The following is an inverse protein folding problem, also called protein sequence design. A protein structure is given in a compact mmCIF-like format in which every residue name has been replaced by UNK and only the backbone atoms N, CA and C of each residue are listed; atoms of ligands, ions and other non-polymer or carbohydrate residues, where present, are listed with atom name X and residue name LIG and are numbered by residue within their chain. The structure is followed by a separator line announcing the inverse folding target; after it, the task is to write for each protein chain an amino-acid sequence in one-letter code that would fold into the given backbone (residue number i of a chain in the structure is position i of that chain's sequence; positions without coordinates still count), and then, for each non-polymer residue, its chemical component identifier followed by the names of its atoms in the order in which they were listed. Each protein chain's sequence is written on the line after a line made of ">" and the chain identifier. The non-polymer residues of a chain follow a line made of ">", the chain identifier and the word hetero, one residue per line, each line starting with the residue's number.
data_IF_271341929330
#
_entry.id   IF_271341929330
#
_cell.length_a   1.000
_cell.length_b   1.000
_cell.length_c   1.000
_cell.angle_alpha   90.00
_cell.angle_beta   90.00
_cell.angle_gamma   90.00
#
_symmetry.space_group_name_H-M   'P 1'
#
loop_
_entity.id
_entity.type
_entity.pdbx_description
1 polymer ?
#
# COMPACT_ATOMS: atom_id res chain seq x y z
N UNK A 1 23.98 40.34 84.93
CA UNK A 1 24.53 38.89 84.95
C UNK A 1 23.55 38.40 83.37
N UNK A 2 24.01 38.66 82.00
CA UNK A 2 23.06 38.84 80.92
C UNK A 2 23.50 37.44 80.14
N UNK A 3 22.30 37.13 79.96
CA UNK A 3 22.11 35.45 79.14
C UNK A 3 22.11 36.17 77.52
N UNK A 4 22.87 35.99 76.73
CA UNK A 4 22.90 35.66 75.33
C UNK A 4 21.64 34.78 74.68
N UNK A 5 20.85 34.83 73.96
CA UNK A 5 20.08 34.03 73.28
C UNK A 5 20.65 33.67 71.55
N UNK A 6 21.33 33.05 71.37
CA UNK A 6 21.52 32.97 69.78
C UNK A 6 20.58 32.55 69.12
N UNK A 7 20.31 33.06 68.38
CA UNK A 7 19.12 32.90 67.06
C UNK A 7 20.13 32.06 66.02
N UNK A 8 19.30 30.26 65.89
CA UNK A 8 19.46 29.72 64.83
C UNK A 8 18.19 29.88 63.44
N UNK A 9 19.00 30.53 62.79
CA UNK A 9 18.66 30.48 60.79
C UNK A 9 18.59 29.24 60.80
N UNK A 10 17.09 28.28 60.32
CA UNK A 10 17.36 27.63 59.46
C UNK A 10 16.91 27.91 58.18
N UNK A 11 17.62 27.94 57.37
CA UNK A 11 17.33 28.28 55.85
C UNK A 11 16.88 27.02 55.43
N UNK A 12 15.71 26.73 54.62
CA UNK A 12 15.07 25.78 54.04
C UNK A 12 15.08 26.11 52.31
N UNK A 13 16.30 25.25 51.95
CA UNK A 13 16.70 25.33 50.61
C UNK A 13 15.32 24.28 49.48
N UNK A 14 14.54 25.17 49.04
CA UNK A 14 13.54 24.61 48.04
C UNK A 14 14.32 24.66 46.64
N UNK A 15 14.39 22.70 46.50
CA UNK A 15 15.03 22.59 45.59
C UNK A 15 14.32 22.18 44.53
N UNK A 16 13.69 23.38 43.56
CA UNK A 16 13.03 23.30 42.57
C UNK A 16 13.09 22.52 41.14
N UNK A 17 12.38 21.20 41.55
CA UNK A 17 12.90 20.04 40.31
C UNK A 17 11.86 20.47 39.32
N UNK A 18 12.55 21.70 38.34
CA UNK A 18 12.15 21.66 36.75
C UNK A 18 12.37 20.61 36.69
N UNK A 19 11.05 20.02 36.30
CA UNK A 19 11.03 18.82 35.49
C UNK A 19 10.92 19.15 33.55
N UNK A 20 12.33 19.30 33.21
CA UNK A 20 11.89 19.60 31.47
C UNK A 20 11.43 18.48 31.07
N UNK A 21 10.14 18.82 30.70
CA UNK A 21 9.15 18.27 29.66
C UNK A 21 9.88 18.04 28.76
N UNK A 22 10.12 16.65 28.03
CA UNK A 22 10.92 16.72 26.61
C UNK A 22 9.59 16.58 26.12
N UNK A 23 9.41 17.75 25.10
CA UNK A 23 8.53 17.71 24.28
C UNK A 23 7.94 16.42 23.54
N UNK A 24 7.45 15.86 24.07
CA UNK A 24 6.42 14.28 22.98
C UNK A 24 6.30 14.57 21.89
N UNK A 25 7.12 14.06 20.99
CA UNK A 25 6.59 14.13 19.61
C UNK A 25 5.22 13.71 19.00
N UNK A 26 4.51 15.09 18.83
CA UNK A 26 3.29 14.68 18.63
C UNK A 26 2.99 13.54 17.89
N UNK A 27 2.08 12.55 18.06
CA UNK A 27 1.92 11.39 16.64
C UNK A 27 1.00 12.15 15.90
N UNK A 28 1.64 11.57 14.59
CA UNK A 28 1.00 11.73 13.48
C UNK A 28 -0.68 11.75 13.22
N UNK A 29 -1.16 11.21 14.08
CA UNK A 29 -2.70 11.10 14.57
C UNK A 29 -3.10 12.42 15.19
N UNK A 30 -2.65 13.02 16.15
CA UNK A 30 -2.85 14.47 16.45
C UNK A 30 -2.87 15.67 15.10
N UNK A 31 -2.18 15.23 14.43
CA UNK A 31 -1.41 16.69 13.33
C UNK A 31 -2.70 16.13 12.07
N UNK A 32 -3.03 14.79 12.09
CA UNK A 32 -4.16 14.05 11.17
C UNK A 32 -5.47 14.94 12.06
N UNK A 33 -6.02 14.34 12.98
CA UNK A 33 -7.34 15.18 13.94
C UNK A 33 -7.35 16.68 14.11
N UNK A 34 -6.03 17.37 14.28
CA UNK A 34 -6.11 19.13 13.99
C UNK A 34 -6.33 19.69 12.75
N UNK A 35 -5.55 18.90 12.18
CA UNK A 35 -5.72 19.38 10.24
C UNK A 35 -7.29 19.04 9.79
N UNK A 36 -8.02 18.01 10.28
CA UNK A 36 -9.31 17.49 9.78
C UNK A 36 -8.98 16.87 8.54
N UNK A 37 -8.04 16.63 8.22
CA UNK A 37 -7.44 16.06 6.78
C UNK A 37 -6.58 15.05 7.12
N UNK A 38 -7.16 13.90 6.36
CA UNK A 38 -5.77 12.54 6.18
C UNK A 38 -5.48 13.06 4.67
N UNK A 39 -4.07 13.17 4.43
CA UNK A 39 -3.87 12.70 3.43
C UNK A 39 -2.93 11.62 2.65
N UNK A 40 -3.74 11.03 1.65
CA UNK A 40 -2.89 9.65 1.05
C UNK A 40 -2.59 9.65 -0.01
N UNK A 41 -1.77 8.88 -0.24
CA UNK A 41 -0.79 8.84 -1.37
C UNK A 41 -2.10 7.67 -2.02
N UNK A 42 -2.06 7.62 -3.79
CA UNK A 42 -2.66 6.87 -3.97
C UNK A 42 -2.01 6.45 -5.26
N UNK A 43 -2.15 5.55 -6.02
CA UNK A 43 -1.43 5.60 -7.51
C UNK A 43 -1.90 6.52 -8.42
N UNK A 44 -0.78 6.99 -9.30
CA UNK A 44 -1.23 7.95 -10.24
C UNK A 44 -1.87 7.49 -11.22
N UNK A 45 -1.71 6.39 -11.79
CA UNK A 45 -2.68 5.65 -13.21
C UNK A 45 -2.64 4.38 -13.03
N UNK A 46 -3.05 3.76 -12.50
CA UNK A 46 -2.74 2.35 -12.30
C UNK A 46 -4.72 1.78 -11.81
N UNK A 47 -5.69 1.55 -12.68
CA UNK A 47 -7.13 1.23 -12.68
C UNK A 47 -6.88 -0.29 -12.36
N UNK A 48 -7.78 -0.70 -11.30
CA UNK A 48 -8.28 -0.34 -10.59
C UNK A 48 -8.68 0.46 -9.49
N UNK A 49 -7.38 0.33 -9.29
CA UNK A 49 -6.83 0.77 -7.56
C UNK A 49 -7.06 2.55 -7.76
N UNK A 50 -5.92 3.25 -8.53
CA UNK A 50 -6.55 4.41 -9.04
C UNK A 50 -6.18 5.14 -10.19
N UNK A 51 -6.95 5.72 -10.82
CA UNK A 51 -6.67 6.54 -11.85
C UNK A 51 -7.45 8.25 -12.07
N UNK A 52 -6.99 8.92 -12.79
CA UNK A 52 -7.43 10.01 -13.61
C UNK A 52 -9.38 9.29 -13.83
N UNK A 53 -10.32 9.90 -13.93
CA UNK A 53 -11.62 9.82 -14.32
C UNK A 53 -11.67 10.17 -15.76
N UNK A 54 -11.88 9.64 -16.78
CA UNK A 54 -11.91 10.44 -18.01
C UNK A 54 -12.24 11.76 -18.68
N UNK A 55 -13.54 11.76 -17.70
CA UNK A 55 -14.50 12.85 -18.31
C UNK A 55 -14.56 14.29 -17.22
N UNK A 56 -13.61 13.86 -15.54
CA UNK A 56 -14.29 14.45 -14.77
C UNK A 56 -12.38 15.21 -14.04
N UNK A 57 -11.64 14.20 -14.69
CA UNK A 57 -10.00 14.13 -14.24
C UNK A 57 -10.29 14.03 -12.37
N UNK A 58 -10.99 13.93 -12.03
CA UNK A 58 -10.65 13.45 -10.56
C UNK A 58 -10.30 12.26 -10.69
N UNK A 59 -9.24 11.80 -9.05
CA UNK A 59 -8.49 10.59 -9.05
C UNK A 59 -9.98 9.56 -8.35
N UNK A 60 -10.28 8.62 -9.03
CA UNK A 60 -10.96 7.48 -8.89
C UNK A 60 -10.77 5.83 -8.83
N UNK A 61 -10.71 5.21 -7.84
CA UNK A 61 -10.61 3.78 -7.97
C UNK A 61 -10.92 2.94 -6.49
N UNK A 62 -10.47 1.59 -6.46
CA UNK A 62 -10.53 1.40 -4.99
C UNK A 62 -9.83 2.05 -4.03
N UNK A 63 -8.46 2.04 -4.18
CA UNK A 63 -7.64 2.67 -3.36
C UNK A 63 -8.20 4.08 -2.82
N UNK A 64 -8.54 5.27 -3.69
CA UNK A 64 -9.30 6.32 -3.27
C UNK A 64 -10.73 6.32 -2.73
N UNK A 65 -11.43 5.57 -2.86
CA UNK A 65 -12.55 5.21 -2.00
C UNK A 65 -12.46 4.09 -1.31
N UNK A 66 -11.60 3.76 -0.37
CA UNK A 66 -10.69 3.51 0.62
C UNK A 66 -10.69 4.45 1.68
N UNK A 67 -9.60 5.03 0.60
CA UNK A 67 -8.98 6.03 1.13
C UNK A 67 -10.41 7.11 2.02
N UNK A 68 -11.56 7.85 1.10
CA UNK A 68 -12.42 8.34 1.63
C UNK A 68 -13.05 8.09 2.57
N UNK A 69 -13.16 6.27 2.79
CA UNK A 69 -13.98 5.64 3.71
C UNK A 69 -13.25 5.85 4.87
N UNK A 70 -11.76 5.41 4.79
CA UNK A 70 -11.29 5.81 6.56
C UNK A 70 -11.03 6.84 6.69
N UNK A 71 -10.77 7.78 5.86
CA UNK A 71 -10.98 9.67 6.18
C UNK A 71 -12.42 9.83 7.12
N UNK A 72 -13.64 9.36 6.59
CA UNK A 72 -14.78 9.64 7.03
C UNK A 72 -15.33 8.89 8.50
N UNK A 73 -14.30 7.37 8.52
CA UNK A 73 -14.33 6.85 10.19
C UNK A 73 -13.67 7.30 11.00
N UNK A 74 -12.27 8.40 10.26
CA UNK A 74 -12.26 9.24 11.59
C UNK A 74 -12.61 11.12 11.73
N UNK A 75 -13.23 10.74 10.73
CA UNK A 75 -14.28 12.00 11.43
C UNK A 75 -13.42 13.15 10.45
N UNK A 76 -12.95 13.08 9.64
CA UNK A 76 -11.88 14.27 8.33
C UNK A 76 -12.16 13.99 7.36
N UNK A 77 -11.64 15.07 6.32
CA UNK A 77 -11.33 14.93 5.09
C UNK A 77 -10.33 14.24 4.08
N UNK A 78 -10.64 13.93 3.08
CA UNK A 78 -9.49 12.59 2.50
C UNK A 78 -8.99 14.08 1.55
N UNK A 79 -7.57 13.86 1.72
CA UNK A 79 -6.80 14.26 0.37
C UNK A 79 -5.71 13.47 0.00
N UNK A 80 -6.14 13.59 -2.04
CA UNK A 80 -5.79 12.75 -2.52
C UNK A 80 -4.21 13.40 -3.25
N UNK A 81 -3.53 12.02 -3.03
CA UNK A 81 -2.20 13.06 -3.75
C UNK A 81 -1.44 11.53 -4.48
N UNK A 82 -1.42 11.71 -5.85
CA UNK A 82 -1.09 10.51 -6.79
C UNK A 82 0.15 10.61 -6.79
N UNK A 83 0.89 9.14 -6.66
CA UNK A 83 2.07 8.82 -6.30
C UNK A 83 2.51 7.85 -7.77
N UNK A 84 3.83 7.92 -8.03
CA UNK A 84 4.17 6.42 -8.85
C UNK A 84 4.61 5.14 -7.69
N UNK A 85 4.79 3.89 -8.42
CA UNK A 85 4.78 3.08 -7.73
C UNK A 85 6.04 3.22 -7.21
N UNK A 86 7.15 3.85 -7.49
CA UNK A 86 8.02 4.03 -6.45
C UNK A 86 8.48 5.17 -5.16
N UNK A 87 7.46 5.86 -5.93
CA UNK A 87 7.20 7.34 -4.42
C UNK A 87 6.40 6.90 -3.57
N UNK A 88 6.07 5.50 -3.89
CA UNK A 88 4.94 5.05 -2.61
C UNK A 88 5.53 5.29 -1.35
N UNK A 89 6.56 4.68 -1.05
CA UNK A 89 7.21 4.16 0.42
C UNK A 89 8.35 6.00 0.69
N UNK A 90 9.02 6.16 -0.17
CA UNK A 90 9.31 7.84 0.40
C UNK A 90 8.39 8.29 0.70
N UNK A 91 7.36 8.73 -0.30
CA UNK A 91 6.31 9.62 0.09
C UNK A 91 5.78 9.83 1.74
N UNK A 92 5.56 8.88 1.90
CA UNK A 92 4.93 8.50 3.19
C UNK A 92 6.46 8.04 4.26
N UNK A 93 6.81 7.18 4.00
CA UNK A 93 8.98 7.69 5.10
C UNK A 93 8.82 9.43 5.43
N UNK A 94 8.93 9.79 4.29
CA UNK A 94 9.24 11.67 4.34
C UNK A 94 7.67 12.52 5.23
N UNK A 95 6.58 11.49 5.46
CA UNK A 95 5.81 12.55 5.44
C UNK A 95 4.83 13.19 4.88
N UNK A 96 5.15 13.36 3.64
CA UNK A 96 4.41 14.05 2.96
C UNK A 96 2.66 13.91 2.50
N UNK A 97 3.00 12.38 2.63
CA UNK A 97 1.19 12.07 2.67
C UNK A 97 1.40 11.02 4.22
N UNK A 98 -0.01 10.96 4.82
CA UNK A 98 0.01 10.58 6.08
C UNK A 98 0.05 8.66 6.10
N UNK A 99 -0.63 8.51 4.95
CA UNK A 99 -0.90 7.00 4.82
C UNK A 99 -0.77 7.25 3.30
N UNK A 100 -0.14 5.47 3.11
CA UNK A 100 -0.22 5.32 1.57
C UNK A 100 -1.47 3.98 1.19
N UNK A 101 -2.04 4.35 0.46
CA UNK A 101 -3.22 3.15 0.36
C UNK A 101 -3.14 3.25 -1.66
N UNK A 102 -2.07 2.35 -1.90
CA UNK A 102 -2.07 2.08 -3.32
C UNK A 102 -1.50 0.60 -3.38
N UNK A 103 -2.32 -0.12 -3.64
CA UNK A 103 -2.05 -1.63 -3.70
C UNK A 103 -1.16 -2.01 -3.00
N UNK A 104 -0.32 -1.21 -1.50
CA UNK A 104 0.63 -1.49 -1.37
C UNK A 104 0.89 -2.69 -0.49
N UNK A 105 1.78 -3.90 -0.98
CA UNK A 105 2.12 -5.12 -0.38
C UNK A 105 3.11 -4.70 0.63
N UNK A 106 3.01 -5.59 1.50
CA UNK A 106 4.00 -5.41 2.75
C UNK A 106 5.16 -6.89 2.36
N UNK A 107 6.39 -6.25 2.51
CA UNK A 107 7.91 -6.95 2.22
C UNK A 107 8.42 -6.70 3.50
N UNK A 108 9.45 -7.57 3.72
CA UNK A 108 10.42 -7.04 4.46
C UNK A 108 11.11 -6.00 4.53
N UNK A 109 11.92 -5.88 3.42
CA UNK A 109 12.10 -4.23 2.91
C UNK A 109 11.31 -2.79 3.11
N UNK A 110 10.12 -3.20 3.13
CA UNK A 110 9.18 -1.83 2.99
C UNK A 110 8.93 -1.86 4.07
N UNK A 111 8.66 -2.99 5.09
CA UNK A 111 8.46 -3.07 6.85
C UNK A 111 9.70 -2.37 7.32
N UNK A 112 10.91 -2.31 6.79
CA UNK A 112 12.06 -1.43 7.53
C UNK A 112 12.09 0.02 7.61
N UNK A 113 11.50 0.07 6.65
CA UNK A 113 11.73 1.70 5.92
C UNK A 113 10.20 2.39 6.38
N UNK A 114 8.91 1.71 6.65
CA UNK A 114 7.79 1.92 6.74
C UNK A 114 7.04 1.11 7.59
N UNK A 115 5.97 1.24 8.40
CA UNK A 115 5.14 0.46 9.32
C UNK A 115 3.71 0.34 8.14
N UNK A 116 3.00 -1.14 8.46
CA UNK A 116 1.77 -1.46 7.35
C UNK A 116 0.29 -1.53 8.71
N UNK A 117 -0.54 -1.54 8.40
CA UNK A 117 -1.69 -1.75 9.04
C UNK A 117 -1.93 -2.98 8.94
N UNK A 118 -2.64 -3.98 9.55
CA UNK A 118 -3.29 -5.23 8.82
C UNK A 118 -4.00 -4.88 7.64
N UNK A 119 -3.80 -6.47 6.58
CA UNK A 119 -4.08 -6.37 5.50
C UNK A 119 -5.36 -6.32 5.34
N UNK A 120 -5.89 -5.75 4.33
CA UNK A 120 -7.46 -5.83 4.12
C UNK A 120 -7.55 -6.82 2.97
N UNK A 121 -6.50 -7.48 2.40
CA UNK A 121 -6.81 -8.62 1.19
C UNK A 121 -5.47 -9.07 0.99
N UNK A 122 -5.64 -10.41 0.15
CA UNK A 122 -4.12 -11.05 -0.53
C UNK A 122 -4.42 -10.76 -1.33
N UNK A 123 -3.44 -10.41 -2.49
CA UNK A 123 -2.93 -9.97 -3.72
C UNK A 123 -1.96 -11.08 -4.38
N UNK A 124 -2.58 -11.09 -5.72
CA UNK A 124 -1.51 -12.18 -6.10
C UNK A 124 -0.80 -11.70 -7.06
N UNK A 125 0.77 -11.79 -7.35
CA UNK A 125 1.70 -11.25 -8.70
C UNK A 125 1.59 -12.44 -9.62
N UNK A 126 0.91 -11.81 -10.32
CA UNK A 126 1.05 -13.13 -11.96
C UNK A 126 1.15 -13.02 -12.80
N UNK A 127 1.84 -14.02 -13.99
CA UNK A 127 2.80 -13.70 -15.06
C UNK A 127 2.02 -13.23 -16.33
N UNK A 128 1.94 -12.69 -17.17
CA UNK A 128 1.33 -12.38 -18.82
C UNK A 128 2.13 -12.88 -19.75
N UNK A 129 1.96 -13.65 -21.05
CA UNK A 129 2.58 -13.55 -22.17
C UNK A 129 1.78 -13.50 -22.83
N UNK A 130 2.14 -13.96 -24.20
CA UNK A 130 1.17 -13.61 -25.68
C UNK A 130 0.70 -14.89 -25.70
N UNK A 131 -0.49 -14.62 -26.01
CA UNK A 131 -1.34 -15.72 -26.25
C UNK A 131 -0.54 -17.11 -26.87
N UNK A 132 0.06 -17.00 -28.23
CA UNK A 132 1.03 -17.91 -28.72
C UNK A 132 1.82 -18.16 -28.14
N UNK A 133 2.70 -18.19 -27.12
CA UNK A 133 3.93 -18.37 -25.96
C UNK A 133 3.29 -20.01 -25.68
N UNK A 134 4.17 -21.12 -25.87
CA UNK A 134 4.09 -22.10 -25.79
C UNK A 134 3.89 -22.29 -23.73
N UNK A 135 4.45 -22.16 -22.86
CA UNK A 135 4.69 -22.25 -22.06
C UNK A 135 3.50 -21.86 -20.90
N UNK A 136 3.17 -23.05 -19.69
CA UNK A 136 1.94 -22.92 -19.42
C UNK A 136 2.25 -22.69 -17.66
N UNK A 137 3.63 -22.63 -17.07
CA UNK A 137 4.02 -22.56 -15.65
C UNK A 137 4.77 -21.49 -15.22
N UNK A 138 4.77 -21.30 -14.76
CA UNK A 138 6.18 -19.95 -14.12
C UNK A 138 7.85 -20.29 -14.34
N UNK A 139 7.87 -21.60 -14.28
CA UNK A 139 9.31 -21.92 -14.70
C UNK A 139 9.81 -22.09 -15.72
N UNK A 140 8.42 -21.89 -16.86
CA UNK A 140 9.03 -21.79 -18.10
C UNK A 140 9.89 -20.69 -18.80
N UNK A 141 9.61 -19.87 -17.77
CA UNK A 141 10.38 -18.30 -17.46
C UNK A 141 10.85 -18.10 -17.23
N UNK A 142 12.09 -19.25 -16.40
CA UNK A 142 13.16 -19.21 -15.94
C UNK A 142 14.32 -18.65 -16.92
N UNK A 143 15.50 -17.77 -16.48
CA UNK A 143 16.14 -17.05 -17.37
C UNK A 143 15.86 -16.42 -18.69
N UNK A 144 14.67 -15.62 -18.63
CA UNK A 144 13.95 -15.22 -19.70
C UNK A 144 13.35 -13.75 -19.57
N UNK A 145 13.40 -12.81 -20.03
CA UNK A 145 13.43 -11.01 -20.08
C UNK A 145 11.86 -10.93 -19.60
N UNK A 146 11.19 -10.55 -18.27
CA UNK A 146 9.85 -10.53 -17.74
C UNK A 146 9.96 -8.64 -17.85
N UNK A 147 8.86 -8.14 -18.22
CA UNK A 147 8.52 -7.08 -18.03
C UNK A 147 7.54 -6.41 -16.48
N UNK A 148 8.72 -5.39 -15.53
CA UNK A 148 8.05 -5.51 -14.31
C UNK A 148 7.61 -3.58 -14.02
N UNK A 149 6.86 -2.71 -13.47
CA UNK A 149 7.32 -1.63 -12.92
C UNK A 149 8.10 -1.72 -11.77
N UNK A 150 8.96 -0.81 -11.97
CA UNK A 150 10.23 -0.45 -11.49
C UNK A 150 9.99 -0.24 -9.69
N UNK A 151 10.73 -0.98 -8.60
CA UNK A 151 9.87 -0.55 -7.37
C UNK A 151 9.00 -1.21 -6.70
N UNK A 152 8.37 -2.14 -7.86
CA UNK A 152 7.15 -3.07 -7.02
C UNK A 152 7.39 -4.52 -6.95
N UNK A 153 6.59 -4.89 -6.16
CA UNK A 153 6.91 -6.44 -5.63
C UNK A 153 6.95 -7.39 -6.97
N UNK A 154 5.96 -6.45 -8.49
CA UNK A 154 6.14 -7.75 -9.53
C UNK A 154 8.05 -7.83 -9.94
N UNK A 155 8.16 -6.72 -9.98
CA UNK A 155 10.07 -6.76 -9.88
C UNK A 155 10.43 -7.99 -9.37
N UNK A 156 10.38 -7.85 -7.89
CA UNK A 156 10.69 -9.05 -7.10
C UNK A 156 10.46 -10.27 -7.10
N UNK A 157 8.96 -10.32 -7.69
CA UNK A 157 8.52 -11.61 -8.31
C UNK A 157 8.91 -12.22 -9.74
N UNK A 158 9.36 -11.49 -10.48
CA UNK A 158 10.66 -11.71 -11.65
C UNK A 158 11.50 -12.24 -11.04
N UNK A 159 12.74 -11.68 -9.90
CA UNK A 159 13.63 -12.20 -9.40
C UNK A 159 13.39 -12.82 -8.70
N UNK A 160 12.76 -13.54 -7.93
CA UNK A 160 12.61 -14.73 -7.40
C UNK A 160 11.96 -15.43 -8.01
N UNK A 161 11.05 -15.16 -9.53
CA UNK A 161 11.27 -16.68 -10.28
C UNK A 161 12.50 -16.75 -10.84
N UNK A 162 13.97 -16.60 -10.37
CA UNK A 162 15.34 -16.56 -11.48
C UNK A 162 15.21 -15.77 -13.18
N UNK A 163 14.32 -14.97 -13.32
CA UNK A 163 14.11 -14.62 -14.44
C UNK A 163 14.64 -13.09 -14.49
N UNK A 164 15.17 -12.60 -15.76
CA UNK A 164 15.57 -11.23 -15.92
C UNK A 164 14.43 -10.18 -16.04
N UNK A 165 14.70 -9.24 -14.70
CA UNK A 165 13.49 -8.29 -14.93
C UNK A 165 14.21 -7.34 -15.89
N UNK A 166 13.25 -6.79 -17.07
CA UNK A 166 12.86 -5.37 -17.72
C UNK A 166 12.09 -4.10 -17.18
N UNK A 167 12.89 -3.41 -16.26
CA UNK A 167 11.96 -2.66 -15.32
C UNK A 167 11.54 -1.29 -16.52
N UNK A 168 10.13 -0.24 -16.13
CA UNK A 168 9.83 0.36 -16.45
C UNK A 168 8.98 1.61 -15.36
N UNK A 169 8.73 2.46 -15.70
CA UNK A 169 8.37 3.51 -14.31
C UNK A 169 6.79 3.43 -14.37
N UNK A 170 5.74 2.92 -15.57
CA UNK A 170 4.45 2.74 -15.19
C UNK A 170 4.41 1.60 -15.53
N UNK A 171 2.72 1.05 -15.82
CA UNK A 171 2.05 -0.41 -16.10
C UNK A 171 2.11 -0.23 -17.68
N UNK A 172 1.69 1.06 -17.91
CA UNK A 172 1.63 1.05 -19.09
C UNK A 172 2.52 0.53 -20.53
N UNK A 173 4.18 0.97 -20.20
CA UNK A 173 4.89 0.97 -20.53
C UNK A 173 5.60 -0.27 -20.51
N UNK A 174 4.97 -1.21 -19.30
CA UNK A 174 5.74 -2.39 -19.15
C UNK A 174 4.56 -3.18 -20.02
N UNK A 175 3.47 -3.05 -20.31
CA UNK A 175 2.87 -3.93 -21.17
C UNK A 175 3.43 -3.66 -22.78
N UNK A 176 3.51 -2.78 -23.01
CA UNK A 176 4.41 -2.23 -24.30
C UNK A 176 5.21 -2.87 -24.74
N UNK A 177 6.28 -3.35 -23.80
CA UNK A 177 7.76 -3.81 -23.87
C UNK A 177 7.31 -5.08 -24.40
N UNK A 178 5.90 -6.22 -23.59
CA UNK A 178 5.92 -7.81 -24.17
C UNK A 178 5.08 -7.41 -25.82
N UNK A 179 4.40 -6.09 -26.05
CA UNK A 179 3.51 -6.13 -27.51
C UNK A 179 4.57 -5.75 -28.60
N UNK A 180 5.86 -4.91 -28.04
CA UNK A 180 7.24 -4.99 -28.71
C UNK A 180 8.12 -6.10 -28.98
N UNK A 181 7.78 -7.14 -28.26
CA UNK A 181 9.26 -7.90 -28.19
C UNK A 181 10.44 -7.81 -27.43
N UNK A 182 10.37 -7.03 -26.55
CA UNK A 182 11.25 -6.28 -25.88
C UNK A 182 12.00 -7.46 -24.53
N UNK A 183 10.47 -7.87 -24.10
CA UNK A 183 10.06 -8.87 -22.98
C UNK A 183 9.10 -9.89 -23.47
N UNK A 184 9.21 -11.63 -23.35
CA UNK A 184 8.18 -12.47 -23.62
C UNK A 184 7.55 -12.02 -22.77
N UNK A 185 7.12 -11.63 -21.41
CA UNK A 185 6.06 -11.44 -20.65
C UNK A 185 5.94 -10.42 -19.57
N UNK A 186 4.89 -9.89 -18.84
CA UNK A 186 5.04 -9.45 -17.89
C UNK A 186 4.98 -9.76 -16.01
N UNK A 187 4.56 -9.54 -15.40
CA UNK A 187 4.18 -9.75 -14.10
C UNK A 187 3.85 -8.06 -13.46
N UNK A 188 2.48 -8.51 -12.86
CA UNK A 188 1.72 -7.70 -11.94
C UNK A 188 0.98 -8.17 -11.26
N UNK A 189 -0.12 -7.21 -9.91
CA UNK A 189 -1.07 -7.62 -10.05
C UNK A 189 -2.23 -8.08 -10.64
N UNK A 190 -3.34 -9.38 -9.96
CA UNK A 190 -4.02 -10.17 -10.29
C UNK A 190 -4.97 -9.40 -11.36
N UNK A 191 -5.75 -8.18 -10.67
CA UNK A 191 -5.98 -7.12 -11.13
C UNK A 191 -5.88 -6.57 -12.63
N UNK A 192 -4.63 -6.20 -12.58
CA UNK A 192 -4.11 -5.20 -13.12
C UNK A 192 -3.79 -6.14 -14.48
N UNK A 193 -3.63 -7.33 -14.66
CA UNK A 193 -2.89 -8.16 -15.47
C UNK A 193 -4.78 -8.87 -16.19
N UNK A 194 -5.42 -9.19 -15.09
CA UNK A 194 -7.03 -9.04 -15.67
C UNK A 194 -7.41 -8.50 -16.80
N UNK A 195 -7.43 -7.04 -16.78
CA UNK A 195 -7.50 -6.27 -17.62
C UNK A 195 -6.91 -5.86 -18.32
N UNK A 196 -5.55 -5.88 -18.18
CA UNK A 196 -4.87 -5.55 -20.02
C UNK A 196 -4.88 -7.24 -20.59
N UNK A 197 -5.10 -8.47 -20.03
CA UNK A 197 -5.46 -9.65 -20.69
C UNK A 197 -6.75 -9.37 -21.54
N UNK A 198 -8.06 -8.51 -20.73
CA UNK A 198 -9.39 -8.69 -21.81
C UNK A 198 -8.92 -7.68 -22.78
N UNK A 199 -8.31 -6.67 -22.19
CA UNK A 199 -8.18 -5.40 -23.06
C UNK A 199 -7.64 -5.94 -24.44
N UNK A 200 -6.53 -6.83 -24.64
CA UNK A 200 -5.59 -7.33 -25.18
C UNK A 200 -6.16 -8.57 -26.23
N UNK A 201 -7.58 -8.53 -26.31
CA UNK A 201 -8.26 -9.81 -27.06
C UNK A 201 -8.88 -8.93 -28.45
N UNK A 202 -9.12 -7.46 -27.77
CA UNK A 202 -9.41 -6.50 -28.80
C UNK A 202 -8.88 -5.79 -29.84
N UNK A 203 -7.78 -5.76 -29.52
CA UNK A 203 -6.73 -4.31 -29.35
C UNK A 203 -4.98 -5.33 -29.21
N UNK A 204 -4.16 -4.91 -30.46
CA UNK A 204 -2.41 -5.36 -30.30
C UNK A 204 -2.65 -6.97 -30.15
N UNK A 205 -1.42 -7.01 -29.93
CA UNK A 205 -0.90 -8.65 -29.64
C UNK A 205 -2.53 -9.70 -28.36
N UNK A 206 -2.88 -10.25 -28.58
CA UNK A 206 -3.74 -11.72 -27.77
C UNK A 206 -2.41 -11.67 -26.60
N UNK A 207 -2.80 -11.69 -25.23
CA UNK A 207 -1.94 -12.26 -24.11
C UNK A 207 -2.79 -13.08 -23.59
N UNK A 208 -2.46 -14.12 -22.54
CA UNK A 208 -2.55 -15.01 -21.34
C UNK A 208 -2.35 -14.77 -20.33
N UNK A 209 -2.64 -15.26 -19.41
CA UNK A 209 -2.49 -15.17 -17.81
C UNK A 209 -2.22 -16.55 -17.41
N UNK A 210 -0.82 -16.46 -16.89
CA UNK A 210 -0.22 -17.92 -16.24
C UNK A 210 -1.06 -18.10 -15.05
N UNK A 211 -1.45 -19.01 -14.99
CA UNK A 211 -2.28 -19.51 -13.54
C UNK A 211 -2.05 -19.83 -12.44
N UNK A 212 -0.59 -19.71 -12.24
CA UNK A 212 0.06 -20.46 -11.51
C UNK A 212 0.58 -18.50 -10.81
N UNK A 213 0.86 -18.64 -9.92
CA UNK A 213 1.07 -16.79 -9.35
C UNK A 213 2.88 -17.28 -8.83
N UNK A 214 3.49 -16.12 -9.12
CA UNK A 214 4.42 -15.93 -8.54
C UNK A 214 4.50 -15.58 -7.10
N UNK A 215 3.93 -14.64 -6.67
CA UNK A 215 3.81 -14.30 -5.07
C UNK A 215 2.53 -14.07 -4.67
N UNK A 216 1.82 -14.20 -3.65
CA UNK A 216 1.08 -14.06 -2.88
C UNK A 216 1.61 -13.21 -1.73
N UNK A 217 0.89 -11.62 -1.03
CA UNK A 217 1.43 -10.80 -0.42
C UNK A 217 -0.22 -10.01 0.24
N UNK A 218 0.36 -10.09 1.20
CA UNK A 218 -0.62 -9.45 1.83
C UNK A 218 -0.67 -7.98 1.68
N UNK A 219 -1.50 -7.03 1.91
CA UNK A 219 -1.90 -5.75 1.02
C UNK A 219 -2.40 -5.01 1.93
N UNK A 220 -1.93 -3.71 2.53
CA UNK A 220 -2.01 -2.81 3.54
C UNK A 220 -1.97 -1.39 3.62
N UNK A 221 -2.25 -0.57 4.60
CA UNK A 221 -1.76 0.85 4.76
C UNK A 221 -0.55 1.08 4.94
N UNK A 222 0.25 1.45 4.08
CA UNK A 222 1.40 2.24 4.75
C UNK A 222 1.30 3.63 5.58
N UNK A 223 2.10 3.64 6.60
CA UNK A 223 2.78 4.96 7.65
C UNK A 223 3.88 5.03 7.37
N UNK A 224 3.99 5.76 8.18
CA UNK A 224 5.42 6.32 8.89
C UNK A 224 5.47 5.37 9.85
N UNK A 225 6.87 5.15 10.42
CA UNK A 225 7.21 4.70 11.80
C UNK A 225 7.29 5.05 12.65
N UNK A 226 6.89 4.68 13.54
CA UNK A 226 6.83 4.92 15.58
C UNK A 226 5.88 6.27 15.36
N UNK A 227 4.32 5.52 14.65
CA UNK A 227 3.40 6.67 14.92
C UNK A 227 2.21 5.65 15.33
N UNK A 228 2.45 5.05 16.79
CA UNK A 228 1.77 4.11 17.13
C UNK A 228 0.13 4.33 17.22
N UNK A 229 -0.15 5.46 17.57
CA UNK A 229 -1.53 6.15 17.95
C UNK A 229 -2.43 5.86 16.20
N UNK A 230 -1.76 6.42 15.26
CA UNK A 230 -2.43 6.29 14.14
C UNK A 230 -2.37 5.00 13.59
N UNK A 231 -1.28 3.95 13.86
CA UNK A 231 -1.28 2.38 13.06
C UNK A 231 -2.71 1.60 14.20
N UNK A 232 -2.77 2.13 15.62
CA UNK A 232 -3.88 1.73 16.23
C UNK A 232 -5.27 2.37 15.71
N UNK A 233 -5.45 3.01 15.31
CA UNK A 233 -6.27 3.83 14.80
C UNK A 233 -6.97 3.17 13.57
N UNK A 234 -5.98 3.25 12.52
CA UNK A 234 -6.43 2.41 11.39
C UNK A 234 -6.34 1.39 11.17
N UNK A 235 -5.63 0.75 12.08
CA UNK A 235 -6.37 -0.91 12.36
C UNK A 235 -7.55 -0.99 12.79
N UNK A 236 -8.07 -0.72 13.74
CA UNK A 236 -9.79 -0.29 14.41
C UNK A 236 -10.43 -0.13 13.17
N UNK A 237 -10.17 0.97 12.72
CA UNK A 237 -11.22 1.89 11.34
C UNK A 237 -11.54 0.33 10.66
N UNK A 238 -10.28 -0.38 10.09
CA UNK A 238 -10.20 -1.58 8.97
C UNK A 238 -10.91 -2.17 9.35
N UNK A 239 -10.81 -3.05 10.71
CA UNK A 239 -11.60 -4.33 11.20
C UNK A 239 -13.10 -3.38 11.48
N UNK A 240 -13.00 -2.68 11.83
CA UNK A 240 -14.89 -1.91 12.04
C UNK A 240 -15.41 -1.98 10.38
N UNK A 241 -14.49 -1.55 9.55
CA UNK A 241 -15.31 -1.28 8.21
C UNK A 241 -15.44 -3.06 7.31
N UNK A 242 -14.46 -4.00 7.71
CA UNK A 242 -14.60 -5.49 7.23
C UNK A 242 -15.96 -5.67 8.08
N UNK A 243 -16.10 -5.60 9.14
CA UNK A 243 -17.04 -5.90 10.15
C UNK A 243 -18.96 -5.13 8.87
N UNK A 244 -18.69 -4.16 9.08
CA UNK A 244 -19.83 -3.79 8.44
C UNK A 244 -20.01 -3.84 7.20
N UNK A 245 -19.27 -4.65 6.33
CA UNK A 245 -19.31 -5.03 5.17
C UNK A 245 -18.67 -3.92 4.41
N UNK A 246 -18.23 -2.81 4.44
CA UNK A 246 -17.56 -1.16 3.91
C UNK A 246 -16.78 -1.73 2.92
N UNK A 247 -15.33 -2.91 3.23
CA UNK A 247 -14.60 -3.02 2.24
C UNK A 247 -14.88 -3.37 1.41
N UNK A 248 -16.08 -4.14 1.68
CA UNK A 248 -16.39 -5.65 0.63
C UNK A 248 -17.25 -4.56 -0.47
N UNK A 249 -18.27 -3.24 -0.25
CA UNK A 249 -19.32 -2.56 -1.12
C UNK A 249 -18.21 -1.84 -2.14
N UNK A 250 -16.91 -1.52 -1.29
CA UNK A 250 -15.91 -0.36 -2.80
C UNK A 250 -15.52 -1.63 -3.14
N UNK A 251 -14.91 -2.86 -2.67
CA UNK A 251 -14.64 -4.12 -3.51
C UNK A 251 -15.53 -4.44 -4.48
N UNK A 252 -16.80 -4.36 -4.48
CA UNK A 252 -17.52 -5.24 -5.21
C UNK A 252 -17.77 -3.56 -6.77
N UNK A 253 -17.77 -2.39 -6.05
CA UNK A 253 -17.63 -1.47 -7.23
C UNK A 253 -17.12 -1.49 -7.94
N UNK A 254 -15.81 -1.78 -7.55
CA UNK A 254 -14.57 -1.74 -8.62
C UNK A 254 -13.85 -3.00 -9.26
N UNK A 255 -13.99 -3.89 -8.20
CA UNK A 255 -13.64 -5.40 -8.91
C UNK A 255 -14.67 -6.13 -8.83
N UNK A 256 -15.95 -6.29 -8.06
CA UNK A 256 -17.02 -7.55 -7.94
C UNK A 256 -17.42 -8.02 -9.02
N UNK A 257 -18.28 -8.72 -8.87
CA UNK A 257 -18.66 -9.74 -9.92
C UNK A 257 -19.25 -9.20 -10.86
N UNK A 258 -19.64 -7.78 -10.49
CA UNK A 258 -20.29 -7.00 -11.93
C UNK A 258 -19.29 -5.96 -12.68
N UNK A 259 -18.42 -6.44 -12.44
CA UNK A 259 -17.18 -5.55 -13.24
C UNK A 259 -16.21 -6.03 -13.83
N UNK A 260 -15.72 -5.89 -14.96
CA UNK A 260 -14.70 -6.83 -15.70
C UNK A 260 -13.88 -7.67 -14.93
N UNK A 261 -13.75 -7.40 -13.53
CA UNK A 261 -12.80 -8.15 -13.13
C UNK A 261 -13.90 -9.49 -12.65
N UNK A 262 -14.80 -9.58 -12.13
CA UNK A 262 -15.35 -10.49 -11.88
C UNK A 262 -15.27 -11.13 -10.15
N UNK A 263 -14.51 -10.54 -9.63
CA UNK A 263 -13.59 -10.83 -8.13
C UNK A 263 -14.45 -11.09 -7.09
N UNK A 264 -13.99 -11.61 -6.18
CA UNK A 264 -15.02 -11.82 -5.11
C UNK A 264 -14.32 -11.83 -3.86
N UNK A 265 -13.97 -10.76 -2.64
CA UNK A 265 -13.00 -10.24 -1.55
C UNK A 265 -13.74 -11.31 -0.47
N UNK A 266 -12.61 -12.95 -0.27
CA UNK A 266 -13.27 -13.69 0.75
C UNK A 266 -12.48 -13.37 2.07
N UNK A 267 -11.00 -12.31 2.14
CA UNK A 267 -9.93 -12.05 3.17
C UNK A 267 -10.90 -11.34 4.18
N UNK A 268 -10.29 -11.64 5.50
CA UNK A 268 -10.80 -10.44 6.87
C UNK A 268 -9.69 -9.54 6.66
N UNK A 269 -9.95 -9.09 7.70
CA UNK A 269 -9.01 -7.68 8.12
C UNK A 269 -8.90 -8.43 9.87
N UNK A 270 -7.08 -9.19 9.78
CA UNK A 270 -7.02 -9.88 10.88
C UNK A 270 -5.24 -9.34 11.26
N UNK A 271 -4.52 -9.29 11.97
CA UNK A 271 -3.13 -9.02 12.68
C UNK A 271 -2.27 -9.71 11.20
N UNK A 272 -1.66 -9.07 10.64
CA UNK A 272 -0.69 -9.70 9.84
C UNK A 272 0.43 -10.85 10.26
N UNK A 273 0.72 -11.12 11.78
CA UNK A 273 1.20 -12.21 12.46
C UNK A 273 0.08 -13.26 13.07
N UNK A 274 -1.23 -13.23 12.38
CA UNK A 274 -2.05 -14.21 11.98
C UNK A 274 -2.33 -14.78 10.58
N UNK A 275 -1.85 -14.45 9.47
CA UNK A 275 -1.40 -14.62 8.27
C UNK A 275 -0.47 -15.29 8.40
N UNK A 276 -0.73 -16.71 7.37
CA UNK A 276 -0.03 -17.49 6.88
C UNK A 276 0.45 -17.28 5.12
N UNK A 277 1.56 -16.71 5.35
CA UNK A 277 2.35 -16.05 3.79
C UNK A 277 3.39 -16.48 4.26
N UNK A 278 4.81 -16.71 2.95
CA UNK A 278 6.00 -16.27 3.15
C UNK A 278 6.02 -15.21 3.09
N UNK A 279 7.69 -14.70 4.43
CA UNK A 279 8.19 -13.24 4.01
C UNK A 279 8.41 -12.76 2.71
N UNK A 280 8.12 -12.10 2.53
CA UNK A 280 8.52 -11.10 0.49
C UNK A 280 9.67 -10.38 1.23
N UNK A 281 11.33 -10.52 1.02
CA UNK A 281 12.45 -9.75 1.33
C UNK A 281 11.77 -8.45 0.91
#
# INVERSE_FOLDING_TARGET
>A
MALKLSAFHAALTALLLTGVAMPAKADQLQDVMQRKELKCGTFADVPPFAAPDPKTREMVGFDVDLCKAVAKRLGVEASITPLSVEGRVPEVKLGRVDVTIANLAYTLGRAEQIQFSDPYYVAKEMLAVKASDPGTTKDSYKGKRIAAAKGSTSELAVKLNESDPLTFQDTGSVFMAVQQNKAVGMVANTMTITKLVSDSQTNGVKMKMIQDPLLLEPVGIGMKKDEPALLAKINATLVAMDQAGEINEIWDKWLGPNTAYKMVRNDKVVPLTELKFVPIP
#
